data_IF_610456923624
#
_entry.id   IF_610456923624
#
_cell.length_a   1.000
_cell.length_b   1.000
_cell.length_c   1.000
_cell.angle_alpha   90.00
_cell.angle_beta   90.00
_cell.angle_gamma   90.00
#
_symmetry.space_group_name_H-M   'P 1'
#
loop_
_entity.id
_entity.type
_entity.pdbx_description
1 polymer ?
#
# COMPACT_ATOMS: atom_id res chain seq x y z
N UNK A 1 62.06 28.84 5.70
CA UNK A 1 60.82 27.84 4.45
C UNK A 1 59.82 27.79 5.17
N UNK A 2 59.12 28.23 5.59
CA UNK A 2 57.96 28.47 3.95
C UNK A 2 57.47 27.93 3.22
N UNK A 3 56.17 27.84 2.77
CA UNK A 3 55.47 27.27 1.88
C UNK A 3 53.98 25.81 2.42
N UNK A 4 53.59 25.68 2.63
CA UNK A 4 52.23 27.16 1.98
C UNK A 4 50.94 26.10 2.59
N UNK A 5 49.53 27.43 2.80
CA UNK A 5 48.31 27.23 3.01
C UNK A 5 47.38 27.13 1.59
N UNK A 6 46.78 25.75 1.04
CA UNK A 6 46.37 25.43 0.00
C UNK A 6 44.87 25.52 0.71
N UNK A 7 43.78 26.99 0.39
CA UNK A 7 42.93 27.21 0.12
C UNK A 7 41.92 26.18 -1.17
N UNK A 8 41.08 25.11 -0.79
CA UNK A 8 40.32 24.69 -1.80
C UNK A 8 39.00 26.02 -1.55
N UNK A 9 38.99 26.54 -3.17
CA UNK A 9 37.98 27.49 -3.34
C UNK A 9 36.51 26.62 -3.42
N UNK A 10 35.51 27.01 -2.26
CA UNK A 10 34.22 26.55 -2.77
C UNK A 10 33.74 27.09 -3.88
N UNK A 11 33.34 25.58 -4.58
CA UNK A 11 32.08 26.00 -6.03
C UNK A 11 30.80 25.87 -5.27
N UNK A 12 30.21 27.14 -5.11
CA UNK A 12 28.84 27.23 -4.86
C UNK A 12 27.88 26.73 -6.19
N UNK A 13 27.83 25.59 -6.18
CA UNK A 13 26.55 25.00 -7.47
C UNK A 13 25.38 25.44 -6.51
N UNK A 14 24.54 26.06 -7.15
CA UNK A 14 23.34 26.67 -7.64
C UNK A 14 22.25 25.65 -6.70
N UNK A 15 21.89 25.45 -5.64
CA UNK A 15 20.70 24.13 -4.74
C UNK A 15 19.26 24.66 -6.15
N UNK A 16 19.20 24.13 -6.59
CA UNK A 16 17.58 24.17 -7.56
C UNK A 16 16.44 23.57 -7.11
N UNK A 17 16.37 24.27 -5.90
CA UNK A 17 14.45 24.34 -5.45
C UNK A 17 14.05 23.77 -5.97
N UNK A 18 13.06 23.35 -6.73
CA UNK A 18 11.83 23.03 -7.67
C UNK A 18 10.76 23.44 -6.60
N UNK A 19 10.52 24.54 -7.07
CA UNK A 19 9.22 24.95 -5.98
C UNK A 19 7.33 24.86 -6.57
N UNK A 20 7.25 23.89 -6.18
CA UNK A 20 5.98 23.69 -6.30
C UNK A 20 5.10 24.49 -5.91
N UNK A 21 3.89 25.16 -6.93
CA UNK A 21 3.38 26.38 -6.92
C UNK A 21 2.44 26.42 -6.06
N UNK A 22 2.09 27.21 -4.86
CA UNK A 22 1.69 26.92 -3.37
C UNK A 22 -0.24 26.96 -3.50
N UNK A 23 -0.87 26.21 -3.52
CA UNK A 23 -2.07 26.10 -3.78
C UNK A 23 -2.84 27.12 -3.62
N UNK A 24 -3.41 27.95 -4.94
CA UNK A 24 -4.77 28.56 -4.70
C UNK A 24 -6.02 27.83 -4.14
N UNK A 25 -6.51 28.23 -3.27
CA UNK A 25 -8.12 27.38 -3.17
C UNK A 25 -9.17 28.19 -4.35
N UNK A 26 -9.60 27.73 -4.85
CA UNK A 26 -11.03 28.14 -5.92
C UNK A 26 -11.87 28.14 -4.94
N UNK A 27 -12.59 29.44 -4.97
CA UNK A 27 -13.90 29.28 -4.89
C UNK A 27 -15.25 28.69 -4.59
N UNK A 28 -16.08 28.06 -4.06
CA UNK A 28 -17.24 27.04 -4.43
C UNK A 28 -18.08 27.18 -5.26
N UNK A 29 -18.14 27.88 -6.27
CA UNK A 29 -19.23 29.07 -6.84
C UNK A 29 -18.70 29.06 -8.43
N UNK A 30 -18.61 27.96 -9.06
CA UNK A 30 -19.07 27.49 -10.53
C UNK A 30 -19.19 26.50 -11.64
N UNK A 31 -19.39 24.99 -10.91
CA UNK A 31 -19.36 24.20 -11.75
C UNK A 31 -21.60 24.02 -11.59
N UNK A 32 -21.98 24.99 -12.68
CA UNK A 32 -23.06 24.70 -13.57
C UNK A 32 -22.52 25.44 -14.78
N UNK A 33 -23.15 24.44 -15.70
CA UNK A 33 -23.50 24.33 -17.02
C UNK A 33 -22.67 24.17 -18.00
N UNK A 34 -22.72 22.88 -18.42
CA UNK A 34 -22.76 22.33 -19.80
C UNK A 34 -23.70 21.21 -19.77
N UNK A 35 -24.71 21.26 -20.43
CA UNK A 35 -25.83 20.42 -20.86
C UNK A 35 -26.98 21.41 -21.79
N UNK A 36 -26.32 21.26 -22.84
CA UNK A 36 -27.60 21.70 -24.36
C UNK A 36 -27.17 20.62 -25.57
N UNK A 37 -28.09 20.59 -25.87
CA UNK A 37 -28.26 19.66 -27.29
C UNK A 37 -27.83 18.31 -27.59
N UNK A 38 -28.45 17.63 -27.41
CA UNK A 38 -29.18 16.22 -28.14
C UNK A 38 -31.18 16.03 -28.30
N UNK A 39 -31.63 16.82 -29.34
CA UNK A 39 -32.92 17.22 -29.16
C UNK A 39 -33.31 16.13 -30.47
N UNK A 40 -33.99 15.14 -30.94
CA UNK A 40 -35.11 14.37 -31.85
C UNK A 40 -35.35 13.48 -31.71
N UNK A 41 -36.92 13.24 -31.23
CA UNK A 41 -36.75 12.02 -31.85
C UNK A 41 -38.23 11.33 -31.18
N UNK A 42 -39.48 12.03 -31.50
CA UNK A 42 -41.04 11.44 -31.65
C UNK A 42 -41.71 11.54 -29.88
N UNK A 43 -42.64 11.78 -29.88
CA UNK A 43 -43.70 11.77 -28.55
C UNK A 43 -44.92 10.99 -29.41
N UNK A 44 -45.07 9.46 -28.40
CA UNK A 44 -45.71 8.67 -28.79
C UNK A 44 -46.31 8.65 -27.54
N UNK A 45 -47.84 8.88 -27.34
CA UNK A 45 -48.83 8.68 -25.88
C UNK A 45 -48.55 7.12 -25.03
N UNK A 46 -49.07 7.32 -23.95
CA UNK A 46 -49.57 6.29 -22.88
C UNK A 46 -48.93 6.18 -21.44
N UNK A 47 -50.19 6.59 -20.85
CA UNK A 47 -50.06 6.21 -19.56
C UNK A 47 -49.75 5.12 -18.57
N UNK A 48 -49.24 5.28 -17.38
CA UNK A 48 -48.68 4.20 -16.86
C UNK A 48 -48.07 4.22 -15.48
N UNK A 49 -48.84 4.36 -14.03
CA UNK A 49 -48.64 3.50 -13.09
C UNK A 49 -47.15 3.91 -12.52
N UNK A 50 -47.20 4.86 -11.00
CA UNK A 50 -45.25 4.56 -10.40
C UNK A 50 -45.19 3.56 -10.07
N UNK A 51 -44.03 3.53 -10.48
CA UNK A 51 -43.16 2.09 -9.75
C UNK A 51 -41.87 2.76 -9.48
N UNK A 52 -42.14 2.08 -7.85
CA UNK A 52 -41.45 2.06 -6.96
C UNK A 52 -40.48 1.33 -7.87
N UNK A 53 -38.84 2.40 -8.30
CA UNK A 53 -37.85 1.26 -8.07
C UNK A 53 -37.49 0.61 -7.10
N UNK A 54 -37.92 -0.74 -6.92
CA UNK A 54 -37.27 -1.57 -6.00
C UNK A 54 -35.80 -1.50 -6.15
N UNK A 55 -35.02 -1.00 -5.58
CA UNK A 55 -33.55 -1.13 -5.98
C UNK A 55 -33.08 -2.69 -5.68
N UNK A 56 -33.22 -3.21 -6.46
CA UNK A 56 -32.74 -4.94 -6.54
C UNK A 56 -31.67 -4.85 -7.06
N UNK A 57 -30.32 -5.20 -5.82
CA UNK A 57 -29.26 -5.23 -6.02
C UNK A 57 -28.94 -6.14 -7.08
N UNK A 58 -28.78 -5.84 -8.28
CA UNK A 58 -28.12 -6.45 -9.45
C UNK A 58 -26.82 -6.83 -9.02
N UNK A 59 -26.22 -8.05 -9.78
CA UNK A 59 -25.12 -8.50 -10.18
C UNK A 59 -24.50 -7.59 -10.72
N UNK A 60 -23.31 -7.86 -11.38
CA UNK A 60 -22.18 -7.17 -11.96
C UNK A 60 -23.22 -6.16 -13.42
N UNK A 61 -22.72 -5.13 -13.67
CA UNK A 61 -22.77 -4.61 -15.33
C UNK A 61 -21.96 -5.08 -16.03
N UNK A 62 -22.38 -5.35 -16.97
CA UNK A 62 -21.28 -6.00 -18.04
C UNK A 62 -21.89 -4.93 -19.16
N UNK A 63 -22.46 -4.36 -19.55
CA UNK A 63 -22.91 -2.95 -20.71
C UNK A 63 -21.96 -1.78 -20.62
N UNK A 64 -21.15 -1.80 -19.74
CA UNK A 64 -19.92 -0.97 -19.66
C UNK A 64 -18.89 -1.30 -18.87
N UNK A 65 -17.85 -2.12 -20.04
CA UNK A 65 -16.35 -2.98 -19.22
C UNK A 65 -15.86 -1.86 -19.50
N UNK A 66 -14.90 -1.52 -18.34
CA UNK A 66 -13.19 -0.80 -18.92
C UNK A 66 -12.22 -1.29 -17.80
N UNK A 67 -11.21 -1.03 -18.94
CA UNK A 67 -9.71 -1.32 -18.33
C UNK A 67 -9.68 -1.72 -17.22
N UNK A 68 -9.25 -3.04 -16.51
CA UNK A 68 -8.96 -3.21 -14.85
C UNK A 68 -7.64 -3.57 -14.99
N UNK A 69 -6.68 -2.08 -14.27
CA UNK A 69 -6.03 -1.79 -14.14
C UNK A 69 -4.97 -2.74 -12.77
N UNK A 70 -5.80 -3.39 -12.16
CA UNK A 70 -5.81 -3.72 -11.12
C UNK A 70 -5.42 -5.03 -11.41
N UNK A 71 -5.92 -6.03 -12.62
CA UNK A 71 -5.45 -7.24 -13.27
C UNK A 71 -3.91 -7.28 -13.99
N UNK A 72 -3.26 -5.84 -14.10
CA UNK A 72 -1.89 -5.38 -14.77
C UNK A 72 -1.09 -5.47 -13.01
N UNK A 73 -1.75 -4.55 -12.35
CA UNK A 73 -0.98 -4.52 -10.96
C UNK A 73 -0.76 -6.47 -10.16
N UNK A 74 -1.36 -7.25 -10.42
CA UNK A 74 -0.97 -8.66 -9.49
C UNK A 74 0.32 -8.85 -10.23
N UNK A 75 0.68 -8.69 -11.21
CA UNK A 75 1.98 -9.28 -12.14
C UNK A 75 3.12 -8.15 -11.46
N UNK A 76 2.84 -7.10 -10.50
CA UNK A 76 3.77 -6.64 -10.60
C UNK A 76 4.15 -6.80 -8.75
N UNK A 77 3.11 -6.73 -8.11
CA UNK A 77 3.40 -7.55 -6.56
C UNK A 77 3.60 -8.52 -6.69
N UNK A 78 3.08 -9.88 -7.84
CA UNK A 78 3.73 -11.10 -7.80
C UNK A 78 5.62 -11.07 -8.35
N UNK A 79 5.83 -10.53 -9.21
CA UNK A 79 7.28 -10.38 -9.35
C UNK A 79 7.68 -9.75 -8.00
N UNK A 80 7.69 -9.17 -7.87
CA UNK A 80 8.12 -8.39 -6.10
C UNK A 80 8.43 -9.63 -5.49
N UNK A 81 6.87 -9.94 -4.70
CA UNK A 81 7.19 -11.59 -4.07
C UNK A 81 8.18 -12.55 -4.49
N UNK A 82 8.05 -13.03 -5.51
CA UNK A 82 8.70 -14.02 -5.83
C UNK A 82 10.56 -13.31 -5.91
N UNK A 83 10.50 -12.37 -5.97
CA UNK A 83 12.13 -12.23 -5.99
C UNK A 83 12.45 -11.70 -4.52
N UNK A 84 11.90 -11.08 -3.34
CA UNK A 84 11.93 -10.78 -2.12
C UNK A 84 12.05 -11.85 -1.53
N UNK A 85 10.74 -12.79 -1.44
CA UNK A 85 10.60 -14.41 -1.35
C UNK A 85 11.88 -15.29 -1.09
N UNK A 86 13.04 -14.84 -2.00
CA UNK A 86 14.16 -15.96 -2.35
C UNK A 86 14.55 -15.57 -1.11
N UNK A 87 14.58 -14.21 -0.42
CA UNK A 87 15.47 -13.86 1.34
C UNK A 87 14.66 -14.63 2.45
N UNK A 88 14.38 -15.26 2.18
CA UNK A 88 12.96 -15.63 3.10
C UNK A 88 14.31 -16.49 4.15
N UNK A 89 14.18 -16.11 5.57
CA UNK A 89 15.04 -16.43 6.39
C UNK A 89 16.76 -16.64 6.40
N UNK A 90 17.35 -15.35 5.65
CA UNK A 90 19.20 -15.16 4.80
C UNK A 90 19.15 -14.14 5.81
N UNK A 91 18.62 -13.32 7.00
CA UNK A 91 18.90 -12.84 7.45
C UNK A 91 19.89 -10.84 6.92
N UNK A 92 19.09 -10.89 5.77
CA UNK A 92 19.42 -9.56 4.88
C UNK A 92 18.22 -9.28 4.19
N UNK A 93 17.86 -8.18 5.16
CA UNK A 93 16.24 -7.32 5.04
C UNK A 93 16.62 -6.46 3.86
N UNK A 94 17.93 -5.66 3.48
CA UNK A 94 18.42 -4.92 2.80
C UNK A 94 18.22 -5.59 1.03
N UNK A 95 19.08 -6.59 1.05
CA UNK A 95 18.69 -7.30 -0.44
C UNK A 95 17.30 -8.05 -0.92
N UNK A 96 16.37 -8.19 0.39
CA UNK A 96 15.12 -8.94 0.18
C UNK A 96 14.41 -7.60 -0.33
N UNK A 97 14.67 -6.65 0.25
CA UNK A 97 13.67 -5.52 -0.19
C UNK A 97 14.15 -4.64 -1.54
N UNK A 98 15.47 -5.05 -1.68
CA UNK A 98 16.12 -4.37 -3.39
C UNK A 98 15.70 -5.45 -3.87
N UNK A 99 15.45 -6.71 -4.24
CA UNK A 99 15.22 -7.41 -5.02
C UNK A 99 13.77 -7.51 -5.31
N UNK A 100 12.82 -6.99 -4.33
CA UNK A 100 11.07 -6.65 -4.11
C UNK A 100 11.03 -5.63 -5.38
N UNK A 101 11.98 -4.38 -5.09
CA UNK A 101 11.75 -3.06 -5.88
C UNK A 101 12.15 -3.27 -7.26
N UNK A 102 13.58 -3.98 -7.30
CA UNK A 102 13.99 -4.01 -8.81
C UNK A 102 12.84 -4.47 -9.78
N UNK A 103 12.14 -5.79 -8.76
CA UNK A 103 10.68 -6.30 -9.84
C UNK A 103 10.09 -5.51 -10.09
N UNK A 104 8.98 -5.11 -8.93
CA UNK A 104 8.58 -4.11 -9.29
C UNK A 104 8.24 -3.35 -10.12
N UNK A 105 9.51 -2.22 -10.06
CA UNK A 105 9.98 -1.34 -10.75
C UNK A 105 9.59 -1.45 -12.37
N UNK A 106 10.88 -2.74 -12.60
CA UNK A 106 10.62 -3.48 -13.83
C UNK A 106 9.33 -4.01 -14.68
N UNK A 107 8.07 -4.22 -13.72
CA UNK A 107 7.26 -5.27 -14.36
C UNK A 107 5.97 -3.80 -14.30
N UNK A 108 6.14 -2.56 -13.61
CA UNK A 108 5.88 -1.44 -13.84
C UNK A 108 5.45 -0.54 -14.94
N UNK A 109 6.96 -0.23 -15.37
CA UNK A 109 7.16 0.10 -16.48
C UNK A 109 6.75 -0.65 -17.78
N UNK A 110 6.03 -1.64 -18.00
CA UNK A 110 5.16 -2.34 -19.06
C UNK A 110 4.19 -2.05 -18.65
N UNK A 111 3.28 -1.52 -17.75
CA UNK A 111 1.98 -1.14 -17.98
C UNK A 111 1.32 0.45 -18.58
N UNK A 112 0.11 0.17 -19.27
CA UNK A 112 0.19 0.94 -19.85
C UNK A 112 -0.80 2.06 -19.32
N UNK A 113 -0.25 3.00 -18.45
CA UNK A 113 -0.72 4.08 -17.70
C UNK A 113 0.51 5.47 -17.74
N UNK A 114 0.26 7.29 -17.49
CA UNK A 114 1.26 7.78 -16.82
C UNK A 114 1.32 7.84 -15.75
N UNK A 115 2.53 7.41 -14.81
CA UNK A 115 2.50 7.55 -13.54
C UNK A 115 3.57 8.06 -12.72
N UNK A 116 2.87 8.46 -11.98
CA UNK A 116 3.81 9.04 -10.99
C UNK A 116 3.64 8.36 -9.29
N UNK A 117 5.14 8.14 -8.86
CA UNK A 117 5.31 7.51 -7.82
C UNK A 117 4.75 8.93 -6.84
N UNK A 118 4.29 8.54 -5.61
CA UNK A 118 3.55 9.34 -4.22
C UNK A 118 4.38 8.85 -3.69
N UNK A 119 4.09 7.57 -3.33
CA UNK A 119 4.74 6.58 -2.23
C UNK A 119 5.53 6.26 -2.50
N UNK A 120 7.00 6.17 -2.30
CA UNK A 120 7.61 4.87 -2.73
C UNK A 120 8.90 4.56 -1.34
N UNK A 121 9.89 4.32 -2.20
CA UNK A 121 11.04 3.67 -0.86
C UNK A 121 11.87 5.09 -0.52
N UNK A 122 11.55 6.53 -1.25
CA UNK A 122 12.39 7.88 -0.24
C UNK A 122 12.08 8.62 -1.07
N UNK A 123 13.04 9.99 -0.97
CA UNK A 123 12.90 10.81 -1.32
C UNK A 123 14.32 10.52 -2.80
N UNK A 124 14.45 11.29 -3.90
CA UNK A 124 15.06 11.06 -5.20
C UNK A 124 16.85 10.58 -4.42
N UNK A 125 16.82 11.83 -3.57
CA UNK A 125 18.46 11.55 -3.54
C UNK A 125 18.57 10.49 -2.22
N UNK A 126 18.04 9.45 -1.91
CA UNK A 126 18.03 8.49 -0.82
C UNK A 126 17.63 7.52 -1.47
N UNK A 127 16.56 7.22 -2.72
CA UNK A 127 16.36 6.13 -3.13
C UNK A 127 16.70 6.23 -4.47
N UNK A 128 17.56 5.13 -5.47
CA UNK A 128 17.41 4.74 -7.00
C UNK A 128 16.62 5.11 -7.72
N UNK A 129 15.86 4.36 -7.08
CA UNK A 129 14.38 4.05 -7.92
C UNK A 129 13.17 3.77 -6.78
N UNK A 130 12.30 4.00 -7.50
CA UNK A 130 10.77 4.22 -7.02
C UNK A 130 10.43 5.12 -5.78
N UNK A 131 11.60 6.35 -6.17
CA UNK A 131 11.70 7.52 -5.30
C UNK A 131 10.42 8.17 -5.72
N UNK A 132 10.23 9.33 -4.51
CA UNK A 132 9.00 10.46 -4.49
C UNK A 132 9.04 11.05 -6.03
N UNK A 133 8.27 11.25 -6.54
CA UNK A 133 8.39 12.10 -8.34
C UNK A 133 8.85 11.23 -9.04
N UNK A 134 9.04 9.66 -9.36
CA UNK A 134 9.07 9.44 -10.12
C UNK A 134 8.26 8.86 -11.36
N UNK A 135 8.56 9.24 -12.46
CA UNK A 135 7.40 8.94 -14.09
C UNK A 135 7.97 7.50 -13.99
N UNK A 136 6.48 6.86 -14.10
CA UNK A 136 6.63 4.80 -14.40
C UNK A 136 5.87 5.03 -15.41
N UNK A 137 5.64 3.65 -16.47
CA UNK A 137 4.66 3.63 -17.25
C UNK A 137 5.31 3.13 -18.31
N UNK A 138 5.15 2.45 -19.49
CA UNK A 138 5.02 2.67 -20.66
C UNK A 138 5.91 3.31 -21.77
N UNK A 139 5.38 4.90 -21.48
CA UNK A 139 5.06 5.94 -21.73
C UNK A 139 3.62 6.36 -22.44
N UNK A 140 3.29 5.52 -22.07
CA UNK A 140 1.86 6.66 -22.93
C UNK A 140 0.90 7.34 -21.46
N UNK A 141 0.53 8.33 -22.46
CA UNK A 141 0.31 9.34 -21.60
C UNK A 141 -1.20 9.89 -20.89
N UNK A 142 -2.08 8.11 -21.07
CA UNK A 142 -3.36 8.04 -20.43
C UNK A 142 -3.20 6.59 -19.54
N UNK A 143 -3.98 6.17 -18.72
CA UNK A 143 -4.26 7.11 -17.50
C UNK A 143 -3.58 7.52 -17.00
N UNK A 144 -3.50 9.13 -16.41
CA UNK A 144 -2.32 9.78 -15.81
C UNK A 144 -2.89 8.79 -14.26
N UNK A 145 -2.10 8.70 -13.52
CA UNK A 145 -2.26 7.89 -12.25
C UNK A 145 -1.41 8.06 -11.23
N UNK A 146 -1.66 8.55 -9.87
CA UNK A 146 -0.54 8.73 -8.91
C UNK A 146 -0.14 7.06 -8.26
N UNK A 147 0.69 6.48 -7.55
CA UNK A 147 0.92 5.69 -7.67
C UNK A 147 1.75 5.50 -5.95
N UNK A 148 1.12 4.31 -5.33
CA UNK A 148 1.87 3.98 -4.15
C UNK A 148 1.95 2.92 -3.96
N UNK A 149 3.41 2.60 -3.81
CA UNK A 149 4.51 1.48 -3.40
C UNK A 149 4.81 1.38 -2.52
N UNK A 150 5.06 -0.15 -1.77
CA UNK A 150 5.27 -0.63 -0.69
C UNK A 150 6.00 -2.22 -1.38
N UNK A 151 7.13 -2.14 -1.79
CA UNK A 151 8.00 -3.90 -2.68
C UNK A 151 8.02 -4.59 -1.62
N UNK A 152 7.78 -4.47 -0.35
CA UNK A 152 8.17 -5.50 0.75
C UNK A 152 7.77 -4.60 2.20
N UNK A 153 6.33 -5.15 2.56
CA UNK A 153 6.25 -4.87 3.17
C UNK A 153 6.33 -5.80 4.68
N UNK A 154 7.75 -5.26 5.60
CA UNK A 154 7.82 -7.02 6.32
C UNK A 154 9.19 -6.87 5.87
N UNK A 155 10.01 -6.11 5.53
CA UNK A 155 11.31 -6.58 5.48
C UNK A 155 12.19 -7.16 6.60
N UNK A 156 12.05 -6.84 7.57
CA UNK A 156 12.57 -7.69 8.80
C UNK A 156 12.12 -9.38 9.03
N UNK A 157 10.64 -9.48 8.93
CA UNK A 157 10.44 -10.43 8.76
C UNK A 157 10.91 -11.49 7.69
N UNK A 158 10.97 -11.37 6.68
CA UNK A 158 11.32 -11.90 5.43
C UNK A 158 13.23 -12.03 5.70
N UNK A 159 13.71 -11.50 6.52
CA UNK A 159 15.16 -11.54 6.77
C UNK A 159 15.12 -12.34 8.02
N UNK A 160 14.16 -12.18 8.84
CA UNK A 160 14.21 -13.69 9.55
C UNK A 160 13.73 -14.74 9.96
N UNK A 161 12.63 -14.67 8.48
CA UNK A 161 12.26 -16.15 8.43
C UNK A 161 10.11 -15.98 9.23
N UNK A 162 10.51 -14.76 9.27
CA UNK A 162 8.32 -14.96 9.86
C UNK A 162 7.41 -14.60 8.46
N UNK A 163 6.28 -14.96 9.85
CA UNK A 163 4.74 -14.39 8.84
C UNK A 163 4.78 -12.91 8.64
N UNK A 164 3.71 -12.64 7.78
CA UNK A 164 2.72 -11.51 7.83
C UNK A 164 3.44 -10.13 6.44
N UNK A 165 4.44 -11.05 5.85
CA UNK A 165 5.39 -10.10 5.09
C UNK A 165 4.43 -10.30 3.52
N UNK A 166 4.08 -8.79 2.84
CA UNK A 166 3.27 -8.93 1.45
C UNK A 166 4.16 -7.93 0.60
N UNK A 167 3.76 -7.66 -0.74
CA UNK A 167 4.34 -6.67 -1.43
C UNK A 167 3.03 -6.17 -1.88
N UNK A 168 3.03 -4.52 -1.91
CA UNK A 168 2.12 -4.15 -1.81
C UNK A 168 1.59 -2.57 -3.21
N UNK A 169 0.69 -2.32 -3.78
CA UNK A 169 0.75 -1.62 -4.70
C UNK A 169 -0.82 -0.67 -4.95
N UNK A 170 -0.59 0.90 -4.69
CA UNK A 170 -2.05 1.17 -4.84
C UNK A 170 -1.88 2.17 -6.20
N UNK A 171 -3.38 2.64 -6.77
CA UNK A 171 -3.67 3.57 -7.97
C UNK A 171 -4.45 4.18 -7.57
N UNK A 172 -4.07 5.61 -7.60
CA UNK A 172 -5.25 6.51 -7.65
C UNK A 172 -5.36 7.21 -9.13
N UNK A 173 -6.48 8.09 -9.30
CA UNK A 173 -6.33 9.38 -10.11
C UNK A 173 -5.14 10.00 -9.64
N UNK A 174 -4.26 10.74 -10.49
CA UNK A 174 -3.32 12.26 -10.38
C UNK A 174 -3.94 12.80 -9.21
N UNK A 175 -3.47 13.33 -8.63
CA UNK A 175 -3.38 14.20 -7.48
C UNK A 175 -4.44 13.77 -5.51
N UNK A 176 -4.97 12.62 -6.17
CA UNK A 176 -6.14 11.31 -5.72
C UNK A 176 -5.14 10.89 -3.84
N UNK A 177 -3.90 10.84 -4.22
CA UNK A 177 -3.21 9.92 -3.10
C UNK A 177 -2.74 10.86 -1.84
N UNK A 178 -2.99 11.29 -0.97
CA UNK A 178 -2.32 12.02 0.28
C UNK A 178 -0.95 11.76 -0.11
N UNK A 179 0.08 13.10 -0.09
CA UNK A 179 1.28 12.94 0.12
C UNK A 179 1.61 12.96 1.48
N UNK A 180 2.26 11.97 2.59
CA UNK A 180 3.00 12.37 3.45
C UNK A 180 3.87 13.31 4.10
N UNK A 181 4.54 13.80 2.97
CA UNK A 181 5.69 14.95 3.49
C UNK A 181 6.69 14.46 4.47
N UNK A 182 6.78 15.54 5.09
CA UNK A 182 8.35 15.61 5.98
C UNK A 182 7.09 14.50 7.27
N UNK A 183 6.01 14.05 7.51
CA UNK A 183 5.80 13.37 8.51
C UNK A 183 5.36 11.62 8.03
N UNK A 184 6.36 10.40 8.54
CA UNK A 184 6.77 9.49 8.35
C UNK A 184 5.82 8.44 9.19
N UNK A 185 5.17 8.97 10.29
CA UNK A 185 4.34 8.19 11.13
C UNK A 185 3.17 8.72 11.39
N UNK A 186 1.81 8.31 11.49
CA UNK A 186 0.45 8.52 11.52
C UNK A 186 -0.42 7.67 12.61
N UNK A 187 -0.77 7.57 13.39
CA UNK A 187 -1.85 7.68 14.35
C UNK A 187 -3.17 6.75 13.51
N UNK A 188 -3.35 5.67 13.62
CA UNK A 188 -4.30 5.03 12.99
C UNK A 188 -5.60 4.32 13.82
N UNK A 189 -6.70 4.35 12.78
CA UNK A 189 -7.86 3.84 13.24
C UNK A 189 -8.06 3.25 11.96
N UNK A 190 -8.74 1.92 11.84
CA UNK A 190 -9.49 1.21 10.57
C UNK A 190 -10.71 0.29 11.23
N UNK A 191 -11.58 0.28 10.42
CA UNK A 191 -12.77 -1.24 10.69
C UNK A 191 -12.81 -1.51 9.26
N UNK A 192 -13.95 -2.49 9.51
CA UNK A 192 -14.64 -3.69 8.04
C UNK A 192 -15.92 -2.17 8.03
N UNK A 193 -16.56 -2.99 7.07
CA UNK A 193 -17.98 -2.46 6.75
C UNK A 193 -18.97 -2.69 7.20
N UNK A 194 -19.10 -3.45 8.27
CA UNK A 194 -20.20 -3.30 9.04
C UNK A 194 -20.11 -2.68 9.97
N UNK A 195 -18.95 -1.80 10.59
CA UNK A 195 -19.27 -0.43 11.41
C UNK A 195 -18.94 0.93 11.03
N UNK A 196 -20.12 1.51 11.00
CA UNK A 196 -20.36 2.79 10.32
C UNK A 196 -19.34 4.22 10.72
N UNK A 197 -18.75 4.25 9.66
CA UNK A 197 -17.78 5.41 9.98
C UNK A 197 -17.23 6.55 11.02
N UNK A 198 -18.83 6.81 10.74
CA UNK A 198 -19.78 8.08 11.95
C UNK A 198 -18.97 7.52 13.66
N UNK A 199 -18.95 6.29 13.89
CA UNK A 199 -19.49 5.84 14.80
C UNK A 199 -18.20 5.37 15.68
N UNK A 200 -16.99 5.84 15.26
CA UNK A 200 -15.63 5.50 15.60
C UNK A 200 -14.74 7.05 15.06
N UNK A 201 -13.92 6.95 16.03
CA UNK A 201 -13.29 8.13 15.80
C UNK A 201 -11.75 7.99 16.66
N UNK A 202 -10.86 8.57 16.40
CA UNK A 202 -9.67 8.58 17.22
C UNK A 202 -9.03 9.98 18.01
N UNK A 203 -10.55 10.57 18.56
CA UNK A 203 -10.89 11.23 19.15
C UNK A 203 -11.29 10.46 20.58
N UNK A 204 -12.11 9.12 20.69
CA UNK A 204 -12.62 8.90 21.64
C UNK A 204 -11.52 7.49 22.49
N UNK A 205 -11.89 7.43 23.65
CA UNK A 205 -10.77 6.04 24.35
C UNK A 205 -11.22 5.19 23.30
N UNK A 206 -10.43 4.43 23.83
CA UNK A 206 -10.39 2.97 23.40
C UNK A 206 -11.21 1.74 23.16
N UNK A 207 -11.81 2.20 25.14
CA UNK A 207 -12.49 1.42 25.60
C UNK A 207 -14.20 2.23 24.02
N UNK A 208 -14.62 3.35 24.14
CA UNK A 208 -15.67 3.96 23.39
C UNK A 208 -15.30 3.25 22.37
N UNK A 209 -14.61 2.97 21.33
CA UNK A 209 -14.65 2.62 19.79
C UNK A 209 -15.04 0.69 19.94
N UNK A 210 -13.95 0.70 20.90
CA UNK A 210 -14.79 -1.34 21.30
C UNK A 210 -15.70 -1.46 21.56
N UNK A 211 -16.60 -0.17 22.40
CA UNK A 211 -18.21 -0.67 22.32
C UNK A 211 -19.18 -0.52 21.23
N UNK A 212 -18.09 0.31 20.28
CA UNK A 212 -19.11 0.79 19.06
C UNK A 212 -18.70 -0.43 17.89
N UNK A 213 -17.68 -1.10 18.10
CA UNK A 213 -17.42 -2.14 17.08
C UNK A 213 -17.96 -3.45 17.81
N UNK A 214 -18.39 -3.44 18.65
CA UNK A 214 -18.45 -4.82 19.48
C UNK A 214 -20.48 -4.84 18.77
N UNK A 215 -21.14 -3.90 18.94
CA UNK A 215 -22.17 -3.26 18.94
C UNK A 215 -22.66 -3.56 17.03
N UNK A 216 -21.39 -3.48 16.23
CA UNK A 216 -21.90 -3.23 15.31
C UNK A 216 -21.84 -4.44 14.76
N UNK A 217 -20.68 -5.07 14.96
CA UNK A 217 -20.96 -6.61 14.97
C UNK A 217 -20.85 -7.63 15.63
N UNK A 218 -21.79 -7.33 16.34
CA UNK A 218 -23.12 -7.91 17.34
C UNK A 218 -22.57 -9.46 18.25
N UNK A 219 -21.45 -8.65 18.52
CA UNK A 219 -20.71 -9.70 19.16
C UNK A 219 -20.21 -9.01 21.05
N UNK A 220 -19.56 -9.51 21.63
CA UNK A 220 -19.56 -9.47 23.37
C UNK A 220 -17.76 -8.71 22.72
N UNK A 221 -17.40 -7.96 24.00
CA UNK A 221 -16.50 -7.14 23.56
C UNK A 221 -15.28 -8.20 24.23
N UNK A 222 -15.26 -9.04 24.44
CA UNK A 222 -14.18 -10.23 25.02
C UNK A 222 -14.03 -11.14 23.44
N UNK A 223 -14.78 -10.95 22.21
CA UNK A 223 -14.84 -11.62 20.99
C UNK A 223 -14.05 -10.54 20.05
N UNK A 224 -14.00 -9.36 20.10
CA UNK A 224 -13.50 -8.33 19.63
C UNK A 224 -12.08 -8.42 19.78
N UNK A 225 -11.62 -8.56 18.27
CA UNK A 225 -9.66 -8.60 18.30
C UNK A 225 -9.17 -7.40 17.66
N UNK A 226 -8.42 -6.78 18.40
CA UNK A 226 -7.61 -5.51 18.23
C UNK A 226 -6.50 -5.73 17.20
N UNK A 227 -6.02 -5.36 16.32
CA UNK A 227 -4.80 -5.59 15.61
C UNK A 227 -4.08 -4.42 16.25
N UNK A 228 -2.78 -4.83 17.08
CA UNK A 228 -2.03 -3.65 17.22
C UNK A 228 -0.11 -4.06 16.83
N UNK A 229 0.59 -2.93 16.28
CA UNK A 229 1.79 -3.00 15.97
C UNK A 229 2.58 -3.22 17.85
N UNK A 230 3.57 -4.73 17.97
CA UNK A 230 4.27 -5.01 18.87
C UNK A 230 5.34 -3.83 19.24
N UNK A 231 5.04 -2.86 19.78
CA UNK A 231 5.74 -1.63 19.94
C UNK A 231 5.76 -0.90 21.84
N UNK A 232 6.86 -0.58 21.71
CA UNK A 232 6.68 -0.06 23.51
C UNK A 232 5.77 1.74 23.10
N UNK A 233 5.65 2.37 22.05
CA UNK A 233 4.92 3.41 22.20
C UNK A 233 3.80 3.02 22.01
N UNK A 234 2.77 1.84 21.82
CA UNK A 234 1.46 1.03 21.95
C UNK A 234 1.39 0.51 23.62
N UNK A 235 2.22 0.51 24.23
CA UNK A 235 1.77 -0.37 25.54
C UNK A 235 0.66 0.30 26.32
N UNK A 236 -0.04 1.77 26.11
CA UNK A 236 -0.99 2.28 26.54
C UNK A 236 -2.34 1.60 25.92
N UNK A 237 -2.38 1.82 24.91
CA UNK A 237 -3.26 0.91 23.36
C UNK A 237 -3.42 -0.46 24.15
N UNK A 238 -2.17 -0.89 23.99
CA UNK A 238 -2.49 -2.67 24.49
C UNK A 238 -3.03 -2.94 26.01
N UNK A 239 -2.40 -1.91 26.90
CA UNK A 239 -3.60 -2.15 28.48
C UNK A 239 -4.57 -1.49 28.25
N UNK A 240 -5.34 -0.34 27.43
CA UNK A 240 -6.44 0.19 27.45
C UNK A 240 -7.23 -1.00 26.79
N UNK A 241 -7.18 -1.91 25.82
CA UNK A 241 -7.51 -2.73 25.08
C UNK A 241 -7.79 -3.86 26.10
N UNK A 242 -7.10 -4.59 26.97
CA UNK A 242 -6.81 -5.54 27.66
C UNK A 242 -7.56 -4.70 28.88
N UNK A 243 -7.95 -3.68 29.54
CA UNK A 243 -8.77 -3.23 30.60
C UNK A 243 -10.76 -3.25 29.94
N UNK A 244 -10.94 -2.72 29.11
CA UNK A 244 -11.62 -3.50 28.36
C UNK A 244 -12.67 -4.60 27.80
N UNK A 245 -11.36 -5.48 28.16
CA UNK A 245 -11.41 -6.89 28.06
C UNK A 245 -12.02 -7.22 26.24
N UNK A 246 -11.38 -6.99 25.71
CA UNK A 246 -11.00 -7.26 24.33
C UNK A 246 -10.11 -8.11 24.05
N UNK A 247 -9.54 -8.67 22.82
CA UNK A 247 -8.82 -9.48 22.78
C UNK A 247 -7.51 -8.54 21.51
N UNK A 248 -6.63 -9.39 21.77
CA UNK A 248 -5.04 -8.36 20.81
C UNK A 248 -4.42 -9.44 20.12
N UNK A 249 -4.40 -9.20 18.90
CA UNK A 249 -3.44 -9.76 18.06
C UNK A 249 -2.48 -8.93 17.66
N UNK A 250 -1.00 -8.89 17.96
CA UNK A 250 0.11 -8.60 18.29
C UNK A 250 1.34 -9.08 17.02
N UNK A 251 1.44 -7.86 16.32
CA UNK A 251 2.21 -7.90 14.93
C UNK A 251 3.45 -7.32 15.05
N UNK A 252 4.91 -8.01 14.50
CA UNK A 252 5.74 -7.21 14.59
C UNK A 252 6.00 -6.49 13.63
N UNK A 253 5.69 -6.17 12.43
CA UNK A 253 5.53 -5.85 11.03
C UNK A 253 4.43 -5.63 10.34
N UNK A 254 3.92 -5.06 9.37
CA UNK A 254 2.84 -5.53 8.49
C UNK A 254 1.49 -4.92 8.45
N UNK A 255 1.37 -3.47 8.97
CA UNK A 255 0.14 -2.82 9.39
C UNK A 255 -0.64 -2.41 8.07
N UNK A 256 -0.22 -2.45 6.98
CA UNK A 256 -0.98 -2.60 5.50
C UNK A 256 -1.79 -3.95 5.38
N UNK A 257 -1.40 -5.00 5.56
CA UNK A 257 -1.94 -6.33 5.94
C UNK A 257 -2.59 -6.33 6.85
N UNK A 258 -2.37 -5.81 7.97
CA UNK A 258 -3.45 -6.04 9.04
C UNK A 258 -4.29 -5.26 9.07
N UNK A 259 -4.34 -3.88 8.12
CA UNK A 259 -5.45 -2.60 8.18
C UNK A 259 -6.59 -3.51 6.99
N UNK A 260 -6.18 -4.21 6.08
CA UNK A 260 -6.90 -4.55 5.27
C UNK A 260 -7.91 -5.88 5.75
N UNK A 261 -6.98 -6.74 6.05
CA UNK A 261 -7.41 -8.29 7.03
C UNK A 261 -8.96 -7.78 7.90
N UNK A 262 -8.75 -6.62 9.03
CA UNK A 262 -10.68 -5.82 8.93
C UNK A 262 -11.82 -5.79 8.33
N UNK A 263 -11.40 -5.76 6.95
CA UNK A 263 -12.44 -5.82 5.63
C UNK A 263 -13.08 -7.32 5.46
N UNK A 264 -12.29 -7.64 5.92
CA UNK A 264 -12.27 -9.35 4.97
C UNK A 264 -13.60 -10.22 5.80
N UNK A 265 -14.69 -10.48 4.78
CA UNK A 265 -15.78 -11.43 5.67
C UNK A 265 -14.96 -12.73 6.48
N UNK A 266 -15.37 -12.84 7.65
CA UNK A 266 -14.86 -13.87 8.45
C UNK A 266 -13.58 -13.30 9.11
N UNK A 267 -13.08 -11.68 8.77
CA UNK A 267 -11.83 -11.37 9.40
C UNK A 267 -11.34 -11.85 10.60
N UNK A 268 -9.99 -12.00 10.84
CA UNK A 268 -9.82 -12.74 12.18
C UNK A 268 -9.36 -11.24 13.18
N UNK A 269 -9.37 -10.47 12.85
CA UNK A 269 -9.24 -9.14 13.34
C UNK A 269 -10.72 -8.38 13.45
N UNK A 270 -10.93 -7.33 14.05
CA UNK A 270 -12.38 -6.74 13.88
C UNK A 270 -11.94 -5.02 13.87
N UNK A 271 -10.40 -4.50 14.49
CA UNK A 271 -9.96 -3.43 13.98
C UNK A 271 -8.74 -2.77 14.13
N UNK A 272 -8.21 -2.35 13.84
CA UNK A 272 -6.86 -1.57 14.02
C UNK A 272 -6.68 -0.89 14.55
N UNK A 273 -5.90 -0.77 15.87
CA UNK A 273 -5.00 0.73 16.67
C UNK A 273 -3.85 0.87 16.42
N UNK A 274 -3.29 1.98 16.48
CA UNK A 274 -1.75 2.61 16.72
C UNK A 274 -0.97 3.63 16.07
N UNK A 275 0.41 3.13 16.35
CA UNK A 275 0.91 4.72 15.30
C UNK A 275 1.50 3.58 14.56
N UNK A 276 1.67 3.71 12.88
CA UNK A 276 2.87 3.14 12.12
C UNK A 276 3.48 4.09 10.86
N UNK A 277 3.77 3.86 10.11
CA UNK A 277 3.77 4.39 8.87
C UNK A 277 2.60 5.29 8.15
N UNK A 278 2.82 6.80 8.05
CA UNK A 278 2.46 7.20 7.13
C UNK A 278 2.02 6.81 5.71
N UNK A 279 2.60 6.53 5.05
CA UNK A 279 2.98 5.77 3.85
C UNK A 279 1.88 4.55 3.38
N UNK A 280 2.05 4.02 4.24
CA UNK A 280 1.28 2.57 4.57
C UNK A 280 -0.36 2.75 4.84
N UNK A 281 -0.17 3.79 5.96
CA UNK A 281 -1.59 4.29 5.91
C UNK A 281 -2.22 4.81 4.89
N UNK A 282 -1.63 5.36 3.56
CA UNK A 282 -2.35 5.88 2.68
C UNK A 282 -2.58 4.57 2.24
N UNK A 283 -1.58 3.69 1.44
CA UNK A 283 -2.19 2.30 1.08
C UNK A 283 -3.18 1.75 1.51
N UNK A 284 -3.48 1.40 2.59
CA UNK A 284 -3.85 0.83 3.54
C UNK A 284 -5.73 1.58 3.56
N UNK A 285 -5.73 3.00 3.32
CA UNK A 285 -6.72 3.46 2.80
C UNK A 285 -7.49 3.24 1.46
N UNK A 286 -6.55 3.40 0.76
CA UNK A 286 -7.02 3.36 -0.97
C UNK A 286 -7.95 1.68 -0.85
N UNK A 287 -6.88 0.45 -0.04
CA UNK A 287 -7.22 -0.96 -0.42
C UNK A 287 -9.15 -0.93 0.40
N UNK A 288 -9.02 -0.21 1.43
CA UNK A 288 -10.18 -0.13 2.36
C UNK A 288 -11.50 0.20 1.79
N UNK A 289 -11.09 1.14 1.05
CA UNK A 289 -12.18 2.06 0.11
C UNK A 289 -12.45 1.32 -0.61
N UNK A 290 -11.86 0.60 -1.33
CA UNK A 290 -12.26 -0.71 -2.36
C UNK A 290 -12.90 -2.17 -2.02
N UNK A 291 -12.93 -2.20 -0.69
CA UNK A 291 -13.77 -3.59 0.46
C UNK A 291 -15.07 -2.60 0.94
N UNK A 292 -15.08 -1.14 1.27
CA UNK A 292 -16.14 -1.09 1.71
C UNK A 292 -15.66 -0.18 2.96
N UNK A 293 -14.39 -0.46 3.89
CA UNK A 293 -13.91 -0.57 5.29
C UNK A 293 -13.63 1.12 4.98
N UNK A 294 -13.06 1.15 6.51
CA UNK A 294 -12.68 3.11 6.59
C UNK A 294 -11.43 3.01 7.37
N UNK A 295 -11.09 4.02 7.26
CA UNK A 295 -9.57 4.06 8.24
C UNK A 295 -9.76 5.82 8.64
N UNK A 296 -9.56 6.46 9.77
CA UNK A 296 -8.90 7.63 10.40
C UNK A 296 -7.64 7.26 10.41
N UNK A 297 -7.08 8.61 10.23
CA UNK A 297 -5.21 8.39 10.50
C UNK A 297 -5.25 10.25 10.91
N UNK A 298 -3.92 10.14 11.72
CA UNK A 298 -3.48 11.66 12.38
C UNK A 298 -1.93 11.69 12.13
N UNK A 299 -1.56 12.58 11.59
CA UNK A 299 0.10 12.76 11.63
C UNK A 299 0.20 12.62 13.35
N UNK A 300 2.04 12.09 13.13
CA UNK A 300 1.98 11.73 14.78
C UNK A 300 3.90 12.65 14.33
N UNK A 301 3.95 12.98 14.52
CA UNK A 301 5.57 13.91 14.39
C UNK A 301 6.31 13.12 15.64
N UNK A 302 7.32 12.79 15.57
CA UNK A 302 8.33 12.31 16.49
C UNK A 302 9.06 13.11 17.33
N UNK A 303 8.94 14.11 17.09
CA UNK A 303 9.87 14.62 17.72
C UNK A 303 9.51 16.58 17.47
N UNK A 304 10.14 17.66 18.12
CA UNK A 304 9.39 19.15 17.38
C UNK A 304 10.02 19.41 16.15
N UNK A 305 11.32 18.83 15.62
CA UNK A 305 11.44 19.20 14.38
C UNK A 305 10.98 19.06 13.27
N UNK A 306 9.81 17.24 13.19
CA UNK A 306 9.45 17.41 12.33
C UNK A 306 7.67 17.69 12.28
N UNK A 307 7.45 18.22 13.28
CA UNK A 307 6.19 19.10 13.57
C UNK A 307 6.43 20.50 13.43
N UNK A 308 7.43 21.12 13.11
CA UNK A 308 8.02 22.28 12.98
C UNK A 308 7.91 22.08 11.02
N UNK A 309 8.77 21.19 10.71
CA UNK A 309 8.89 20.88 9.18
C UNK A 309 7.49 20.68 8.85
N UNK A 310 6.51 19.93 9.34
CA UNK A 310 5.18 19.78 8.76
C UNK A 310 4.09 20.90 8.82
N UNK A 311 4.13 21.85 10.00
CA UNK A 311 3.78 22.95 10.05
C UNK A 311 3.98 23.90 8.64
N UNK A 312 5.25 23.94 8.46
CA UNK A 312 5.72 24.81 7.68
C UNK A 312 5.60 24.54 6.30
N UNK A 313 5.53 23.10 6.03
CA UNK A 313 5.11 22.81 4.63
C UNK A 313 3.64 22.90 4.58
N UNK A 314 2.76 23.28 5.67
CA UNK A 314 1.33 23.25 5.50
C UNK A 314 0.30 22.27 5.52
N UNK A 315 1.07 21.58 6.99
CA UNK A 315 0.19 20.12 7.36
C UNK A 315 -0.43 20.70 8.70
N UNK A 316 -1.72 20.62 8.38
CA UNK A 316 -2.41 20.71 9.80
C UNK A 316 -2.26 19.30 10.33
N UNK A 317 -1.14 18.76 12.05
CA UNK A 317 -0.95 17.77 12.58
C UNK A 317 -2.09 17.40 13.50
N UNK A 318 -3.25 18.58 13.81
CA UNK A 318 -4.35 18.00 14.48
C UNK A 318 -5.51 17.13 13.65
N UNK A 319 -5.48 17.68 12.61
CA UNK A 319 -6.81 17.01 11.86
C UNK A 319 -6.66 15.41 11.65
N UNK A 320 -7.75 15.15 11.99
CA UNK A 320 -7.86 13.97 11.38
C UNK A 320 -8.56 14.00 10.23
N UNK A 321 -7.59 13.05 9.46
CA UNK A 321 -7.84 12.66 8.13
C UNK A 321 -8.44 11.74 8.09
N UNK A 322 -9.66 11.40 7.08
CA UNK A 322 -10.55 10.40 6.96
C UNK A 322 -10.34 9.35 5.18
N UNK A 323 -10.56 8.13 5.22
CA UNK A 323 -10.44 7.41 4.20
C UNK A 323 -10.25 8.14 2.68
N UNK A 324 -11.42 9.56 2.61
CA UNK A 324 -11.39 10.37 1.46
C UNK A 324 -10.34 10.97 1.76
N UNK A 325 -9.63 11.65 2.49
CA UNK A 325 -8.66 12.49 2.55
C UNK A 325 -7.38 11.86 2.27
N UNK A 326 -7.20 11.12 2.94
CA UNK A 326 -5.91 9.87 2.71
C UNK A 326 -5.54 9.21 1.20
N UNK A 327 -6.78 9.02 0.63
CA UNK A 327 -7.23 8.78 -1.01
C UNK A 327 -8.26 9.21 -2.03
N UNK A 328 -8.28 9.95 -2.10
CA UNK A 328 -9.66 10.90 -2.62
C UNK A 328 -10.33 10.44 -3.83
N UNK A 329 -9.84 9.46 -4.75
CA UNK A 329 -9.78 8.87 -5.40
C UNK A 329 -10.95 8.08 -6.24
N UNK A 330 -11.91 7.90 -7.38
CA UNK A 330 -13.12 7.39 -7.42
C UNK A 330 -12.87 6.33 -7.73
N UNK A 331 -11.24 5.95 -9.16
CA UNK A 331 -11.26 4.85 -9.77
C UNK A 331 -9.61 4.68 -9.05
N UNK A 332 -10.08 3.74 -7.56
CA UNK A 332 -8.69 3.12 -7.32
C UNK A 332 -8.53 1.71 -7.53
N UNK A 333 -7.48 1.19 -7.80
CA UNK A 333 -7.10 0.04 -7.82
C UNK A 333 -5.90 -0.49 -6.76
N UNK A 334 -6.14 -1.39 -6.15
CA UNK A 334 -5.12 -1.99 -5.52
C UNK A 334 -4.69 -3.33 -5.58
N UNK A 335 -3.41 -4.05 -5.52
CA UNK A 335 -3.10 -5.50 -5.27
C UNK A 335 -2.13 -5.83 -4.20
N UNK A 336 -1.92 -6.75 -3.80
CA UNK A 336 -1.00 -7.54 -2.94
C UNK A 336 -0.55 -8.67 -3.24
N UNK A 337 0.62 -9.30 -2.42
CA UNK A 337 1.05 -11.08 -2.91
C UNK A 337 1.73 -10.80 -1.65
N UNK A 338 1.56 -11.82 -1.24
CA UNK A 338 1.85 -13.01 0.40
C UNK A 338 3.15 -13.26 -0.10
N UNK A 339 4.31 -12.29 0.45
CA UNK A 339 5.90 -13.34 0.26
C UNK A 339 5.81 -14.49 1.56
N UNK A 340 5.64 -14.03 2.91
CA UNK A 340 5.28 -15.06 3.53
C UNK A 340 4.07 -15.51 4.24
N UNK A 341 3.69 -16.09 4.78
CA UNK A 341 2.01 -16.67 5.22
C UNK A 341 1.86 -15.60 6.05
N UNK A 342 0.59 -14.81 5.80
CA UNK A 342 -0.24 -14.37 6.97
C UNK A 342 -1.47 -14.92 6.55
N UNK A 343 -2.65 -13.93 7.30
CA UNK A 343 -3.96 -14.19 7.55
C UNK A 343 -4.15 -13.26 6.47
N UNK A 344 -3.89 -12.35 5.80
CA UNK A 344 -4.62 -12.12 4.78
C UNK A 344 -4.31 -13.09 3.38
N UNK A 345 -3.11 -13.32 2.89
CA UNK A 345 -2.59 -13.94 2.01
C UNK A 345 -1.42 -15.48 2.06
N UNK A 346 -1.37 -16.33 1.32
CA UNK A 346 -0.39 -17.16 1.60
C UNK A 346 0.91 -16.94 1.09
N UNK A 347 2.24 -16.97 1.64
CA UNK A 347 3.07 -16.96 0.92
C UNK A 347 3.86 -17.44 -0.63
N UNK A 348 4.52 -17.27 -0.76
CA UNK A 348 5.16 -17.54 -1.73
C UNK A 348 6.04 -19.16 -1.57
N UNK A 349 5.30 -20.30 -3.04
CA UNK A 349 6.16 -21.15 -2.28
C UNK A 349 6.94 -22.05 -3.47
N UNK A 350 7.95 -22.20 -3.51
CA UNK A 350 9.10 -22.28 -4.77
C UNK A 350 9.13 -23.73 -4.93
N UNK A 351 8.59 -24.57 -5.80
CA UNK A 351 8.93 -25.90 -6.11
C UNK A 351 9.91 -26.32 -7.23
N UNK A 352 10.21 -27.54 -7.88
CA UNK A 352 10.73 -27.99 -8.86
C UNK A 352 10.10 -27.47 -10.53
N UNK A 353 11.04 -26.35 -10.93
CA UNK A 353 10.43 -26.13 -12.24
C UNK A 353 9.21 -24.59 -12.33
N UNK A 354 9.42 -24.36 -11.27
CA UNK A 354 8.32 -23.10 -10.86
C UNK A 354 7.90 -22.59 -9.05
N UNK A 355 6.86 -21.84 -9.07
CA UNK A 355 6.48 -21.06 -7.97
C UNK A 355 4.75 -20.80 -8.05
N UNK A 356 4.48 -20.69 -6.49
CA UNK A 356 3.17 -20.29 -6.41
C UNK A 356 2.82 -19.01 -6.15
N UNK A 357 2.13 -18.14 -6.01
CA UNK A 357 1.99 -16.99 -5.46
C UNK A 357 0.54 -17.07 -5.02
N UNK A 358 0.17 -16.15 -3.78
CA UNK A 358 -1.36 -15.98 -3.39
C UNK A 358 -1.70 -14.42 -3.31
N UNK A 359 -2.23 -14.00 -4.26
CA UNK A 359 -2.89 -11.83 -4.34
C UNK A 359 -3.64 -12.08 -3.78
N UNK A 360 -3.90 -10.85 -3.71
CA UNK A 360 -5.66 -10.03 -3.67
C UNK A 360 -5.41 -8.55 -4.18
N UNK A 361 -6.79 -8.46 -5.23
CA UNK A 361 -6.81 -7.71 -6.60
C UNK A 361 -7.63 -7.17 -6.17
N UNK A 362 -8.06 -5.78 -6.24
CA UNK A 362 -9.81 -4.81 -5.59
C UNK A 362 -9.31 -3.34 -6.54
N UNK A 363 -10.59 -3.09 -6.54
CA UNK A 363 -11.03 -1.69 -7.76
C UNK A 363 -12.68 -0.98 -6.68
N UNK A 364 -11.89 0.07 -6.56
CA UNK A 364 -13.73 0.69 -6.33
C UNK A 364 -14.37 0.62 -6.99
N UNK A 365 -14.66 1.06 -8.04
CA UNK A 365 -15.11 1.33 -9.16
C UNK A 365 -16.40 0.41 -9.43
N UNK A 366 -16.30 -0.74 -9.14
CA UNK A 366 -16.82 -1.74 -9.46
C UNK A 366 -17.13 -2.74 -7.81
N UNK A 367 -16.12 -2.09 -6.76
CA UNK A 367 -16.70 -3.17 -5.42
C UNK A 367 -15.66 -4.49 -5.19
N UNK A 368 -15.51 -4.72 -6.71
CA UNK A 368 -14.71 -6.25 -6.87
C UNK A 368 -13.46 -6.27 -6.37
N UNK A 369 -13.09 -7.52 -5.43
CA UNK A 369 -12.56 -8.39 -4.35
C UNK A 369 -12.36 -9.43 -5.93
N UNK A 370 -11.30 -9.73 -5.98
CA UNK A 370 -10.77 -11.05 -6.40
C UNK A 370 -9.37 -11.78 -5.24
N UNK A 371 -9.74 -12.91 -5.32
CA UNK A 371 -8.20 -14.22 -4.47
C UNK A 371 -7.70 -14.59 -5.83
N UNK A 372 -6.40 -14.57 -5.80
CA UNK A 372 -5.86 -15.21 -7.33
C UNK A 372 -5.03 -15.77 -6.57
N UNK A 373 -4.91 -17.18 -6.74
CA UNK A 373 -3.31 -18.34 -6.85
C UNK A 373 -3.07 -18.38 -8.27
N UNK A 374 -1.74 -18.18 -8.49
CA UNK A 374 -1.37 -17.99 -9.43
C UNK A 374 0.23 -19.47 -9.55
N UNK A 375 0.22 -20.08 -10.60
CA UNK A 375 1.08 -21.48 -10.91
C UNK A 375 2.34 -20.69 -11.59
N UNK A 376 3.22 -20.30 -11.23
CA UNK A 376 4.96 -19.47 -12.36
C UNK A 376 5.12 -20.70 -12.63
N UNK A 377 5.42 -21.50 -14.25
CA UNK A 377 6.30 -22.06 -14.38
C UNK A 377 7.65 -21.52 -14.98
N UNK A 378 9.17 -22.03 -14.77
CA UNK A 378 10.12 -21.19 -15.34
C UNK A 378 10.34 -21.86 -16.64
N UNK A 379 9.97 -23.78 -16.91
CA UNK A 379 10.45 -24.07 -18.36
C UNK A 379 9.87 -23.52 -19.99
N UNK A 380 9.48 -22.32 -19.53
CA UNK A 380 9.14 -21.31 -21.04
C UNK A 380 9.50 -19.65 -20.63
N UNK A 381 10.87 -19.50 -20.04
CA UNK A 381 10.94 -18.16 -19.13
C UNK A 381 10.92 -16.70 -20.21
N UNK A 382 10.37 -16.94 -21.25
CA UNK A 382 10.77 -15.63 -22.25
C UNK A 382 9.82 -14.79 -22.23
N UNK A 383 8.77 -15.06 -22.19
CA UNK A 383 7.46 -13.74 -21.73
C UNK A 383 6.66 -12.94 -20.11
N UNK A 384 7.09 -13.90 -19.36
CA UNK A 384 6.18 -13.97 -18.21
C UNK A 384 7.18 -13.66 -17.02
N UNK A 385 8.42 -14.08 -16.67
CA UNK A 385 9.27 -13.91 -16.03
C UNK A 385 10.60 -13.38 -16.46
N UNK A 386 10.61 -12.08 -15.55
CA UNK A 386 11.81 -10.89 -16.15
C UNK A 386 13.03 -11.56 -15.88
N UNK A 387 13.94 -12.97 -15.89
CA UNK A 387 14.84 -13.23 -15.50
C UNK A 387 14.98 -14.02 -14.21
N UNK A 388 14.17 -14.70 -13.72
CA UNK A 388 14.52 -15.30 -12.23
C UNK A 388 15.52 -16.07 -12.43
N UNK A 389 16.66 -16.38 -13.21
CA UNK A 389 18.36 -16.92 -13.73
C UNK A 389 18.89 -16.33 -12.65
N UNK A 390 18.37 -15.44 -12.01
CA UNK A 390 19.77 -15.52 -10.35
C UNK A 390 19.67 -16.16 -9.59
N UNK A 391 19.57 -17.13 -9.64
CA UNK A 391 20.57 -18.12 -7.95
C UNK A 391 21.28 -17.53 -7.20
N UNK A 392 21.15 -16.82 -6.38
CA UNK A 392 21.70 -15.65 -5.73
C UNK A 392 22.75 -16.80 -4.99
N UNK A 393 22.54 -18.41 -4.96
CA UNK A 393 23.42 -19.19 -4.54
C UNK A 393 24.51 -20.01 -5.14
N UNK A 394 24.27 -19.47 -6.55
CA UNK A 394 25.15 -20.39 -7.14
C UNK A 394 26.82 -18.98 -7.43
N UNK A 395 26.57 -17.81 -7.13
CA UNK A 395 28.07 -17.50 -6.75
C UNK A 395 28.25 -17.96 -5.90
N UNK A 396 27.54 -17.99 -4.41
CA UNK A 396 28.56 -18.05 -3.29
C UNK A 396 28.72 -19.54 -3.15
N UNK A 397 28.29 -20.96 -3.69
CA UNK A 397 28.71 -22.65 -3.93
C UNK A 397 29.75 -22.12 -4.57
N UNK A 398 29.91 -21.34 -6.12
CA UNK A 398 30.90 -21.55 -6.59
C UNK A 398 32.38 -21.09 -6.04
N UNK A 399 31.94 -19.73 -5.19
CA UNK A 399 33.27 -19.05 -4.55
C UNK A 399 33.58 -20.30 -3.33
N UNK A 400 32.70 -20.84 -2.36
CA UNK A 400 33.00 -21.80 -1.42
C UNK A 400 33.91 -23.18 -2.11
N UNK A 401 33.27 -23.36 -3.16
CA UNK A 401 33.92 -24.77 -3.75
C UNK A 401 35.14 -24.66 -4.34
N UNK A 402 35.32 -23.11 -5.07
CA UNK A 402 36.82 -22.78 -5.66
C UNK A 402 37.96 -22.83 -4.14
N UNK A 403 37.18 -22.66 -3.48
CA UNK A 403 38.17 -22.33 -2.11
C UNK A 403 38.81 -23.67 -1.54
N UNK A 404 37.99 -24.93 -1.77
CA UNK A 404 38.23 -26.12 -0.99
C UNK A 404 39.43 -26.88 -2.42
N UNK A 405 39.57 -26.17 -3.37
CA UNK A 405 40.54 -26.62 -4.83
C UNK A 405 42.14 -26.44 -4.06
N UNK A 406 42.09 -25.06 -3.06
CA UNK A 406 43.54 -25.23 -2.81
C UNK A 406 44.50 -25.79 -1.67
N UNK A 407 43.81 -27.31 -0.93
CA UNK A 407 44.61 -27.54 -0.34
C UNK A 407 44.16 -29.00 -0.98
N UNK A 408 45.44 -29.54 -1.80
CA UNK A 408 46.13 -30.98 -2.35
C UNK A 408 47.21 -30.93 -2.08
N UNK A 409 47.94 -31.01 -0.70
CA UNK A 409 48.95 -32.60 -0.26
C UNK A 409 50.00 -32.10 -1.50
N UNK A 410 51.05 -31.35 -0.73
CA UNK A 410 52.38 -31.94 -0.76
C UNK A 410 53.06 -32.64 0.91
N UNK A 411 53.44 -33.97 -0.03
CA UNK A 411 53.96 -35.31 0.51
C UNK A 411 55.61 -34.49 0.29
#
# INVERSE_FOLDING_TARGET
MLFVSMGVTSLHTPKSTVHFPGRVALPRSQRRATKAAADNGSNGNGNGAGKRQTNKKQGPDYQNVQRNLALELVRVTEAAALAGGKWYGRGDKNAADQAAVDMMRKVLNTVNMDGVIVIGEGEKDEAPMLYCGEQIGNGTLEPQVDIAVDPLDGTTSIALGRNGAVCVIALAERGALFDPGPCMYMEKLAVGPAVDPKSVSLNKSIAENLAVVAKALKKPIGDVTVLVLDRPRHEHIIKEVREAGARIKLISDGDVGGAIEVAKLGAPVDVLFGIGGTPEGVIAAAALKCMGGTMQGRLWPRNDEERRKAEEAGYDISKVLYTDDLCAGEQVFFAATGVSDGDLLKGVRYFAGGASSNSIVMRSGSGTVRIIETQHRWEKPGITNPGFNVDPTASILEEKFNMKGKYKAGV
#
